data_IF_036926078190
#
_entry.id   IF_036926078190
#
_cell.length_a   1.000
_cell.length_b   1.000
_cell.length_c   1.000
_cell.angle_alpha   90.00
_cell.angle_beta   90.00
_cell.angle_gamma   90.00
#
_symmetry.space_group_name_H-M   'P 1'
#
loop_
_entity.id
_entity.type
_entity.pdbx_description
1 polymer ?
#
# COMPACT_ATOMS: atom_id res chain seq x y z
N UNK A 1 -42.44 -5.22 -64.02
CA UNK A 1 -41.95 -7.15 -64.26
C UNK A 1 -40.41 -6.97 -64.11
N UNK A 2 -39.94 -8.25 -63.63
CA UNK A 2 -38.85 -8.89 -63.47
C UNK A 2 -37.69 -8.24 -62.53
N UNK A 3 -37.72 -9.18 -61.43
CA UNK A 3 -36.89 -9.46 -60.23
C UNK A 3 -35.63 -10.14 -60.85
N UNK A 4 -34.47 -9.63 -60.44
CA UNK A 4 -33.57 -10.65 -60.52
C UNK A 4 -33.01 -10.61 -58.76
N UNK A 5 -33.22 -11.47 -57.88
CA UNK A 5 -31.96 -11.28 -56.48
C UNK A 5 -30.34 -11.88 -57.13
N UNK A 6 -29.51 -11.24 -56.06
CA UNK A 6 -28.40 -11.95 -56.00
C UNK A 6 -27.97 -11.81 -54.50
N UNK A 7 -27.97 -12.71 -53.82
CA UNK A 7 -27.56 -12.79 -52.16
C UNK A 7 -26.16 -12.60 -52.24
N UNK A 8 -25.76 -11.55 -51.39
CA UNK A 8 -24.69 -11.72 -51.05
C UNK A 8 -24.27 -11.97 -49.41
N UNK A 9 -23.86 -13.03 -48.80
CA UNK A 9 -23.11 -13.74 -48.11
C UNK A 9 -23.21 -12.32 -46.71
N UNK A 10 -23.89 -13.11 -45.96
CA UNK A 10 -23.37 -12.68 -44.48
C UNK A 10 -21.82 -13.47 -43.87
N UNK A 11 -21.19 -12.46 -43.49
CA UNK A 11 -19.74 -13.56 -42.81
C UNK A 11 -18.62 -11.97 -42.20
N UNK A 12 -19.46 -10.69 -41.94
CA UNK A 12 -18.26 -10.71 -40.50
C UNK A 12 -18.28 -11.60 -39.45
N UNK A 13 -17.14 -11.80 -38.94
CA UNK A 13 -17.11 -12.58 -38.35
C UNK A 13 -17.52 -11.92 -36.94
N UNK A 14 -18.27 -11.68 -36.44
CA UNK A 14 -18.58 -11.56 -34.91
C UNK A 14 -17.06 -12.24 -34.50
N UNK A 15 -16.86 -12.22 -33.76
CA UNK A 15 -15.97 -12.89 -32.73
C UNK A 15 -16.72 -13.63 -31.65
N UNK A 16 -17.51 -14.57 -32.20
CA UNK A 16 -17.58 -15.43 -30.97
C UNK A 16 -17.28 -15.53 -29.42
N UNK A 17 -17.67 -14.51 -29.03
CA UNK A 17 -18.10 -14.88 -27.57
C UNK A 17 -18.08 -16.47 -27.08
N UNK A 18 -16.53 -16.33 -26.99
CA UNK A 18 -16.32 -17.94 -26.37
C UNK A 18 -16.42 -17.61 -25.20
N UNK A 19 -17.56 -18.84 -24.59
CA UNK A 19 -18.02 -18.01 -22.97
C UNK A 19 -16.75 -18.71 -21.80
N UNK A 20 -16.71 -17.26 -21.70
CA UNK A 20 -15.37 -17.10 -20.25
C UNK A 20 -16.97 -16.87 -19.60
N UNK A 21 -17.36 -18.69 -18.98
CA UNK A 21 -18.07 -18.53 -17.37
C UNK A 21 -17.00 -17.44 -16.56
N UNK A 22 -17.41 -15.88 -16.50
CA UNK A 22 -16.76 -14.92 -15.76
C UNK A 22 -17.09 -15.99 -14.21
N UNK A 23 -16.28 -15.24 -13.04
CA UNK A 23 -16.07 -16.25 -12.23
C UNK A 23 -17.74 -15.30 -11.57
N UNK A 24 -18.37 -16.70 -10.97
CA UNK A 24 -19.58 -16.72 -11.37
C UNK A 24 -19.71 -16.16 -9.38
N UNK A 25 -20.59 -14.74 -9.33
CA UNK A 25 -20.64 -13.96 -8.24
C UNK A 25 -21.04 -14.64 -7.13
N UNK A 26 -20.15 -14.69 -6.06
CA UNK A 26 -20.63 -15.14 -5.09
C UNK A 26 -21.92 -15.40 -4.52
N UNK A 27 -22.67 -16.52 -4.60
CA UNK A 27 -24.25 -16.81 -4.42
C UNK A 27 -24.39 -15.75 -2.60
N UNK A 28 -25.43 -15.29 -2.80
CA UNK A 28 -26.01 -14.85 -1.36
C UNK A 28 -25.65 -15.57 -0.37
N UNK A 29 -25.90 -16.70 -0.43
CA UNK A 29 -25.95 -18.07 0.69
C UNK A 29 -24.50 -18.70 1.29
N UNK A 30 -23.14 -18.05 0.28
CA UNK A 30 -21.59 -18.50 0.82
C UNK A 30 -20.96 -17.54 1.72
N UNK A 31 -21.51 -17.99 3.04
CA UNK A 31 -20.92 -17.42 4.32
C UNK A 31 -19.53 -17.56 4.07
N UNK A 32 -18.43 -16.84 4.00
CA UNK A 32 -17.09 -16.78 3.40
C UNK A 32 -16.56 -17.55 4.74
N UNK A 33 -15.52 -18.26 4.17
CA UNK A 33 -14.86 -19.05 5.34
C UNK A 33 -13.48 -18.79 5.80
N UNK A 34 -13.14 -19.00 6.64
CA UNK A 34 -12.13 -17.92 7.17
C UNK A 34 -10.38 -18.53 6.56
N UNK A 35 -10.36 -19.92 6.71
CA UNK A 35 -9.53 -20.85 6.28
C UNK A 35 -9.44 -20.13 4.29
N UNK A 36 -10.62 -20.47 3.83
CA UNK A 36 -10.51 -20.04 2.01
C UNK A 36 -10.04 -18.78 2.10
N UNK A 37 -10.39 -17.55 3.04
CA UNK A 37 -10.33 -16.36 2.97
C UNK A 37 -9.11 -16.06 3.31
N UNK A 38 -8.30 -16.82 4.32
CA UNK A 38 -6.90 -17.03 4.70
C UNK A 38 -5.80 -17.34 3.56
N UNK A 39 -6.45 -17.97 2.40
CA UNK A 39 -5.48 -18.74 1.61
C UNK A 39 -5.24 -17.69 0.64
N UNK A 40 -6.35 -17.02 0.92
CA UNK A 40 -6.45 -15.91 -0.68
C UNK A 40 -5.63 -14.64 -0.31
N UNK A 41 -5.99 -14.26 1.18
CA UNK A 41 -5.06 -13.30 1.59
C UNK A 41 -3.70 -13.81 1.05
N UNK A 42 -2.86 -14.92 1.51
CA UNK A 42 -1.44 -15.36 1.69
C UNK A 42 -1.07 -15.29 0.13
N UNK A 43 -2.14 -15.62 -0.78
CA UNK A 43 -1.88 -15.75 -2.71
C UNK A 43 -1.38 -14.10 -2.69
N UNK A 44 -2.65 -13.20 -2.29
CA UNK A 44 -2.53 -11.85 -2.87
C UNK A 44 -0.82 -11.45 -2.31
N UNK A 45 -0.68 -11.46 -1.18
CA UNK A 45 0.52 -11.40 -0.23
C UNK A 45 1.86 -11.64 -1.42
N UNK A 46 1.75 -13.29 -1.69
CA UNK A 46 3.01 -13.65 -2.62
C UNK A 46 3.17 -12.92 -3.74
N UNK A 47 1.83 -12.59 -4.24
CA UNK A 47 2.01 -12.01 -5.71
C UNK A 47 1.95 -10.91 -5.49
N UNK A 48 1.89 -9.71 -4.50
CA UNK A 48 2.87 -8.37 -4.29
C UNK A 48 4.21 -9.07 -4.09
N UNK A 49 4.88 -9.62 -3.21
CA UNK A 49 5.82 -9.73 -3.23
C UNK A 49 7.06 -9.90 -4.48
N UNK A 50 6.26 -11.04 -5.40
CA UNK A 50 6.59 -10.80 -7.03
C UNK A 50 7.00 -10.10 -7.62
N UNK A 51 6.11 -8.75 -7.72
CA UNK A 51 5.99 -8.08 -8.34
C UNK A 51 7.29 -6.87 -7.92
N UNK A 52 7.06 -6.46 -7.13
CA UNK A 52 8.27 -6.08 -6.02
C UNK A 52 9.51 -6.99 -6.39
N UNK A 53 10.00 -8.03 -6.41
CA UNK A 53 11.07 -8.79 -7.24
C UNK A 53 11.13 -8.23 -8.17
N UNK A 54 10.28 -8.46 -9.19
CA UNK A 54 10.31 -8.53 -10.77
C UNK A 54 10.82 -7.25 -11.01
N UNK A 55 10.45 -6.40 -9.90
CA UNK A 55 10.77 -4.49 -10.60
C UNK A 55 11.83 -4.03 -10.13
N UNK A 56 12.51 -4.48 -9.14
CA UNK A 56 13.37 -4.08 -8.58
C UNK A 56 14.74 -3.13 -9.75
N UNK A 57 14.88 -4.22 -10.47
CA UNK A 57 16.34 -4.03 -11.34
C UNK A 57 15.50 -3.19 -13.33
N UNK A 58 14.23 -2.97 -13.06
CA UNK A 58 14.03 -2.07 -13.98
C UNK A 58 14.67 -0.67 -14.27
N UNK A 59 15.00 -0.44 -15.59
CA UNK A 59 15.80 0.74 -16.08
C UNK A 59 14.75 1.87 -15.64
N UNK A 60 15.53 2.75 -14.73
CA UNK A 60 14.84 3.56 -14.36
C UNK A 60 14.44 3.40 -12.79
N UNK A 61 14.31 2.07 -12.40
CA UNK A 61 13.65 1.85 -10.50
C UNK A 61 15.11 1.74 -10.05
N UNK A 62 16.17 3.11 -10.20
CA UNK A 62 17.11 3.56 -9.42
C UNK A 62 16.77 3.76 -8.04
N UNK A 63 17.38 3.04 -7.19
CA UNK A 63 16.67 2.90 -5.45
C UNK A 63 17.82 3.91 -4.83
N UNK A 64 18.69 4.28 -5.56
CA UNK A 64 19.92 5.36 -5.27
C UNK A 64 19.43 7.05 -5.98
N UNK A 65 18.45 6.87 -7.00
CA UNK A 65 18.13 8.13 -7.09
C UNK A 65 17.71 9.56 -5.77
N UNK A 66 18.61 10.56 -6.29
CA UNK A 66 18.13 11.64 -5.33
C UNK A 66 17.38 12.71 -5.68
N UNK A 67 16.58 12.53 -6.78
CA UNK A 67 16.19 13.42 -7.30
C UNK A 67 14.68 14.16 -6.58
N UNK A 68 14.38 15.22 -6.61
CA UNK A 68 13.15 15.83 -5.98
C UNK A 68 12.00 15.09 -6.03
N UNK A 69 11.56 14.44 -7.33
CA UNK A 69 10.70 13.54 -7.40
C UNK A 69 10.28 12.24 -7.01
N UNK A 70 12.24 11.57 -6.62
CA UNK A 70 12.18 10.18 -5.80
C UNK A 70 11.84 10.26 -4.48
N UNK A 71 13.03 11.94 -4.18
CA UNK A 71 12.60 12.37 -2.20
C UNK A 71 10.88 12.79 -2.05
N UNK A 72 10.31 13.14 -3.03
CA UNK A 72 8.46 13.34 -3.05
C UNK A 72 7.95 12.10 -3.17
N UNK A 73 8.67 10.92 -3.99
CA UNK A 73 7.69 9.18 -3.70
C UNK A 73 8.25 8.93 -2.59
N UNK A 74 9.67 8.67 -2.21
CA UNK A 74 10.35 8.33 -0.65
C UNK A 74 8.84 8.33 -0.07
N UNK A 75 9.03 9.76 0.65
CA UNK A 75 8.64 10.44 1.57
C UNK A 75 6.69 9.96 1.72
N UNK A 76 6.14 9.75 0.72
CA UNK A 76 4.57 9.27 0.40
C UNK A 76 4.77 7.69 1.04
N UNK A 77 5.62 6.86 0.66
CA UNK A 77 5.93 5.36 0.65
C UNK A 77 5.87 5.42 1.89
N UNK A 78 6.34 6.08 2.87
CA UNK A 78 6.85 6.49 4.53
C UNK A 78 5.79 6.52 5.34
N UNK A 79 4.78 7.64 4.42
CA UNK A 79 3.44 7.71 5.28
C UNK A 79 2.54 6.66 5.25
N UNK A 80 3.13 5.83 3.79
CA UNK A 80 2.08 4.72 4.09
C UNK A 80 2.33 3.56 4.70
N UNK A 81 3.56 3.34 4.82
CA UNK A 81 4.27 2.22 6.19
C UNK A 81 3.80 2.55 7.30
N UNK A 82 4.00 4.15 7.45
CA UNK A 82 3.32 4.58 8.51
C UNK A 82 2.01 4.41 9.34
N UNK A 83 1.18 4.74 8.19
CA UNK A 83 -0.55 4.42 8.17
C UNK A 83 -0.82 3.00 8.37
N UNK A 84 -0.01 1.97 7.46
CA UNK A 84 0.11 0.12 7.99
C UNK A 84 0.20 0.25 8.96
N UNK A 85 1.38 0.60 9.68
CA UNK A 85 2.16 0.12 10.80
C UNK A 85 0.88 0.00 11.86
N UNK A 86 0.92 1.72 11.61
CA UNK A 86 -0.32 1.96 12.61
C UNK A 86 -1.94 1.31 13.12
N UNK A 87 -1.77 1.23 12.08
CA UNK A 87 -3.45 0.36 11.74
C UNK A 87 -3.51 -1.31 11.95
N UNK A 88 -2.01 -1.96 11.96
CA UNK A 88 -1.81 -2.82 12.01
C UNK A 88 -1.70 -2.97 14.30
N UNK A 89 -1.06 -2.12 14.84
CA UNK A 89 -1.42 -2.12 16.15
C UNK A 89 -2.63 -1.94 16.96
N UNK A 90 -3.00 -0.93 16.01
CA UNK A 90 -4.61 -0.75 16.47
C UNK A 90 -5.60 -1.97 16.21
N UNK A 91 -5.52 -2.25 15.35
CA UNK A 91 -6.20 -4.05 14.78
C UNK A 91 -5.51 -5.00 16.44
N UNK A 92 -4.25 -5.22 16.82
CA UNK A 92 -4.14 -5.74 17.79
C UNK A 92 -4.30 -5.41 19.35
N UNK A 93 -5.13 -4.52 19.26
CA UNK A 93 -5.05 -3.36 20.46
C UNK A 93 -3.93 -2.73 21.36
N UNK A 94 -3.32 -2.74 20.45
CA UNK A 94 -1.56 -2.30 21.12
C UNK A 94 -1.50 -0.24 20.68
N UNK A 95 -1.41 0.02 22.10
CA UNK A 95 -0.84 1.67 21.61
C UNK A 95 -2.10 2.68 21.69
N UNK A 96 -3.73 2.03 21.72
CA UNK A 96 -5.05 2.28 20.83
C UNK A 96 -4.93 4.16 20.61
N UNK A 97 -4.35 4.55 21.94
CA UNK A 97 -4.43 5.98 22.26
C UNK A 97 -3.83 6.97 20.68
N UNK A 98 -2.69 6.22 20.27
CA UNK A 98 -1.58 6.74 19.23
C UNK A 98 -2.08 5.80 18.17
N UNK A 99 -2.16 4.69 18.05
CA UNK A 99 -2.39 3.64 16.37
C UNK A 99 -3.73 3.71 16.16
N UNK A 100 -4.94 4.22 16.90
CA UNK A 100 -6.25 3.91 16.75
C UNK A 100 -6.92 4.98 15.85
N UNK A 101 -6.04 5.96 15.22
CA UNK A 101 -6.33 7.57 14.93
C UNK A 101 -7.23 7.09 13.33
N UNK A 102 -7.74 8.05 12.91
CA UNK A 102 -7.75 8.35 11.48
C UNK A 102 -6.51 8.46 10.78
N UNK A 103 -6.24 7.61 9.37
CA UNK A 103 -4.86 7.78 8.87
C UNK A 103 -4.41 9.38 8.85
N UNK A 104 -2.97 9.23 9.29
CA UNK A 104 -2.31 10.45 8.75
C UNK A 104 -1.97 10.69 7.00
N UNK A 105 -3.14 11.92 6.58
CA UNK A 105 -3.43 11.62 5.06
C UNK A 105 -2.94 13.12 4.88
N UNK A 106 -1.47 13.92 4.31
CA UNK A 106 -1.53 15.19 4.50
C UNK A 106 -1.97 15.35 3.15
N UNK A 107 -2.58 16.74 2.05
CA UNK A 107 -3.01 16.98 1.18
C UNK A 107 -2.19 16.76 0.29
N UNK A 108 -0.64 16.99 0.62
CA UNK A 108 0.42 16.81 -0.74
C UNK A 108 0.38 15.17 -0.73
N UNK A 109 -0.22 14.15 -0.01
CA UNK A 109 -0.02 12.81 0.33
C UNK A 109 -0.76 12.02 -1.27
N UNK A 110 -1.99 13.16 -1.92
CA UNK A 110 -2.96 13.18 -3.14
C UNK A 110 -2.53 13.87 -4.45
N UNK A 111 -1.01 14.78 -4.21
CA UNK A 111 -0.18 14.86 -5.16
C UNK A 111 -0.31 13.63 -6.77
N UNK A 112 -0.14 14.56 -7.66
CA UNK A 112 -0.06 13.51 -8.90
C UNK A 112 1.51 13.24 -8.75
N UNK A 113 1.94 11.73 -9.33
CA UNK A 113 3.11 11.03 -9.17
C UNK A 113 4.30 11.65 -9.65
N UNK A 114 3.48 13.12 -10.77
CA UNK A 114 4.84 13.67 -11.64
C UNK A 114 4.73 14.80 -10.90
N UNK A 115 4.38 15.24 -9.60
CA UNK A 115 4.51 16.62 -8.93
C UNK A 115 6.30 16.72 -8.65
N UNK A 116 6.75 17.75 -8.69
CA UNK A 116 8.19 18.18 -8.23
C UNK A 116 8.46 19.10 -7.35
N UNK A 117 7.67 18.65 -6.22
CA UNK A 117 7.98 20.10 -5.32
C UNK A 117 9.30 20.50 -5.27
N UNK A 118 9.54 21.64 -4.03
CA UNK A 118 10.75 22.24 -4.16
C UNK A 118 11.52 21.04 -3.13
N UNK A 119 12.90 21.32 -3.13
CA UNK A 119 13.87 20.95 -1.92
C UNK A 119 13.18 21.36 -0.45
N UNK A 120 13.01 22.39 -0.49
CA UNK A 120 12.25 23.51 1.10
C UNK A 120 11.38 22.72 0.80
N UNK A 121 9.98 22.49 0.10
CA UNK A 121 8.69 21.89 0.33
C UNK A 121 9.05 20.49 1.17
N UNK A 122 9.97 19.70 0.65
CA UNK A 122 10.19 18.28 0.20
C UNK A 122 10.50 18.17 2.04
N UNK A 123 11.54 19.17 2.79
CA UNK A 123 12.03 19.14 3.82
C UNK A 123 11.07 19.38 4.94
N UNK A 124 9.98 20.55 5.14
CA UNK A 124 8.79 20.96 5.59
C UNK A 124 7.94 19.61 5.68
N UNK A 125 7.68 18.81 4.72
CA UNK A 125 6.86 18.13 4.54
C UNK A 125 7.43 16.90 5.45
N UNK A 126 8.61 16.64 5.43
CA UNK A 126 9.50 15.68 6.27
C UNK A 126 9.68 15.87 7.43
N UNK A 127 9.31 17.07 7.92
CA UNK A 127 9.48 17.36 9.39
C UNK A 127 8.60 17.15 10.32
N UNK A 128 6.82 17.40 9.69
CA UNK A 128 5.69 16.95 9.81
C UNK A 128 5.45 15.42 9.74
N UNK A 129 5.80 14.91 8.85
CA UNK A 129 5.92 13.23 9.08
C UNK A 129 6.82 12.65 10.39
N UNK A 130 8.33 13.34 10.53
CA UNK A 130 8.89 12.98 11.93
C UNK A 130 8.11 13.24 12.70
N UNK A 131 7.63 14.63 12.84
CA UNK A 131 6.52 14.54 14.22
C UNK A 131 5.80 13.38 14.63
N UNK A 132 5.02 12.99 13.04
CA UNK A 132 4.00 12.17 12.93
C UNK A 132 4.18 10.80 14.16
N UNK A 133 5.31 10.48 13.09
CA UNK A 133 6.12 9.26 13.47
C UNK A 133 6.49 8.90 14.99
N UNK A 134 7.34 10.07 15.67
CA UNK A 134 7.68 10.57 16.87
C UNK A 134 6.37 9.84 17.93
N UNK A 135 5.86 10.53 17.50
CA UNK A 135 4.46 9.88 18.42
C UNK A 135 4.13 8.76 19.08
N UNK A 136 4.36 8.11 17.34
CA UNK A 136 4.14 6.53 17.96
C UNK A 136 5.25 5.77 18.23
N UNK A 137 6.59 5.93 17.79
CA UNK A 137 7.70 5.70 18.48
C UNK A 137 7.97 5.86 20.46
N UNK A 138 7.51 7.02 20.05
CA UNK A 138 8.18 7.39 20.98
C UNK A 138 7.57 5.91 22.26
N UNK A 139 5.90 5.91 22.29
CA UNK A 139 4.82 4.93 23.02
C UNK A 139 5.43 3.94 23.06
N UNK A 140 5.73 3.81 22.12
CA UNK A 140 6.43 2.01 21.92
C UNK A 140 7.48 2.23 22.43
N UNK A 141 8.54 2.66 22.72
CA UNK A 141 9.62 2.75 23.03
C UNK A 141 9.43 3.14 25.13
N UNK A 142 8.80 3.90 25.01
CA UNK A 142 8.61 4.38 26.73
C UNK A 142 7.85 2.87 26.97
N UNK A 143 6.88 1.97 26.24
CA UNK A 143 6.58 0.44 26.80
C UNK A 143 7.45 -0.60 27.06
N UNK A 144 8.55 -0.52 25.50
CA UNK A 144 9.49 -0.99 25.79
C UNK A 144 10.45 -1.22 27.01
N UNK A 145 11.14 0.24 27.42
CA UNK A 145 11.66 0.24 28.40
C UNK A 145 10.98 0.26 29.73
N UNK A 146 9.84 0.54 29.76
CA UNK A 146 8.89 -0.03 31.34
C UNK A 146 9.51 -1.53 31.36
N UNK A 147 9.45 -2.17 30.59
CA UNK A 147 9.69 -3.92 30.99
C UNK A 147 11.21 -4.52 31.00
N UNK A 148 11.79 -3.45 30.77
CA UNK A 148 13.20 -3.92 31.06
C UNK A 148 13.36 -3.09 32.78
N UNK A 149 14.30 -4.41 33.24
CA UNK A 149 14.78 -3.99 34.92
C UNK A 149 15.65 -3.66 34.94
N UNK A 150 16.92 -4.32 34.26
CA UNK A 150 17.98 -3.17 34.16
C UNK A 150 18.38 -2.00 33.78
N UNK A 151 19.04 -1.07 34.06
CA UNK A 151 19.27 0.62 33.67
C UNK A 151 20.09 0.42 32.41
N UNK A 152 21.19 -0.14 32.71
CA UNK A 152 22.36 -0.33 31.57
C UNK A 152 21.64 -0.73 30.17
N UNK A 153 20.76 -2.02 30.13
CA UNK A 153 20.25 -2.60 28.97
C UNK A 153 18.64 -1.29 28.58
N UNK A 154 18.56 -0.86 29.52
CA UNK A 154 17.19 0.43 29.29
C UNK A 154 17.89 1.42 28.60
N UNK A 155 19.05 1.72 28.55
CA UNK A 155 19.16 2.60 27.92
C UNK A 155 19.81 2.31 26.18
N UNK A 156 20.04 0.85 26.09
CA UNK A 156 20.20 0.11 24.95
C UNK A 156 18.76 0.33 23.99
N UNK A 157 17.54 0.88 24.57
CA UNK A 157 15.98 1.05 23.85
C UNK A 157 15.71 1.77 23.19
N UNK A 158 15.82 1.77 21.87
CA UNK A 158 15.18 2.95 20.88
C UNK A 158 16.43 3.68 21.15
N UNK A 159 17.90 3.35 20.35
CA UNK A 159 18.53 4.37 20.41
C UNK A 159 18.78 5.41 19.15
N UNK A 160 17.75 5.40 18.73
CA UNK A 160 17.69 6.82 17.85
C UNK A 160 16.56 8.07 18.07
N UNK A 161 16.78 8.04 19.96
CA UNK A 161 16.03 9.01 19.97
C UNK A 161 16.64 10.26 20.63
#
# INVERSE_FOLDING_TARGET
MKFRAILLAVALAACGQSGQTGPEAPSASDTPNAIDLGIDIGRAGAMLNSVESLTAERPGADPDATTEADLARRLRETVWEYNAQSSQLCAKGLFAEVSCGPAYAPVWLSEPANATPSLEDIQLRTIAVHEEVQRLWAAVCDDARSRVTDEQEKMSVCPME
#
